data_IF_492233448972
#
_entry.id   IF_492233448972
#
_cell.length_a   1.000
_cell.length_b   1.000
_cell.length_c   1.000
_cell.angle_alpha   90.00
_cell.angle_beta   90.00
_cell.angle_gamma   90.00
#
_symmetry.space_group_name_H-M   'P 1'
#
loop_
_entity.id
_entity.type
_entity.pdbx_description
1 polymer ?
#
# COMPACT_ATOMS: atom_id res chain seq x y z
N UNK A 1 -33.18 -50.76 2.55
CA UNK A 1 -31.98 -50.40 1.97
C UNK A 1 -32.95 -48.62 1.29
N UNK A 2 -32.56 -47.29 2.20
CA UNK A 2 -33.13 -46.21 1.67
C UNK A 2 -32.17 -45.15 1.87
N UNK A 3 -32.01 -44.57 0.54
CA UNK A 3 -30.71 -43.49 0.83
C UNK A 3 -30.58 -42.29 2.40
N UNK A 4 -30.09 -41.70 2.56
CA UNK A 4 -29.79 -40.84 4.03
C UNK A 4 -30.39 -39.45 3.16
N UNK A 5 -31.01 -38.61 3.84
CA UNK A 5 -31.32 -37.10 3.42
C UNK A 5 -30.06 -36.06 2.61
N UNK A 6 -30.41 -35.18 2.22
CA UNK A 6 -29.69 -33.88 1.81
C UNK A 6 -30.02 -33.22 2.69
N UNK A 7 -28.58 -32.89 3.89
CA UNK A 7 -28.95 -31.54 4.88
C UNK A 7 -27.96 -30.39 4.14
N UNK A 8 -29.19 -29.42 3.27
CA UNK A 8 -29.36 -28.32 2.88
C UNK A 8 -29.01 -27.18 4.05
N UNK A 9 -27.66 -27.24 4.88
CA UNK A 9 -27.03 -26.25 5.38
C UNK A 9 -26.49 -25.21 4.84
N UNK A 10 -27.07 -24.49 4.31
CA UNK A 10 -26.50 -22.86 3.95
C UNK A 10 -26.29 -22.56 5.02
N UNK A 11 -24.74 -22.13 4.97
CA UNK A 11 -23.64 -21.26 5.52
C UNK A 11 -24.17 -19.90 5.32
N UNK A 12 -24.78 -19.11 5.99
CA UNK A 12 -25.01 -17.51 5.68
C UNK A 12 -23.83 -17.42 6.20
N UNK A 13 -22.38 -17.07 6.00
CA UNK A 13 -21.85 -16.09 6.41
C UNK A 13 -21.66 -14.83 6.21
N UNK A 14 -22.85 -14.11 6.99
CA UNK A 14 -22.56 -12.89 7.15
C UNK A 14 -21.45 -12.47 7.97
N UNK A 15 -20.27 -12.37 7.34
CA UNK A 15 -18.92 -11.62 7.82
C UNK A 15 -19.10 -10.23 7.83
N UNK A 16 -19.48 -9.73 8.85
CA UNK A 16 -19.30 -7.88 9.28
C UNK A 16 -18.26 -7.40 8.73
N UNK A 17 -17.95 -6.69 7.66
CA UNK A 17 -16.08 -6.13 7.69
C UNK A 17 -15.87 -5.31 8.97
N UNK A 18 -15.39 -5.92 10.04
CA UNK A 18 -14.71 -5.18 11.16
C UNK A 18 -13.13 -4.53 10.59
N UNK A 19 -13.65 -3.93 9.52
CA UNK A 19 -12.41 -3.60 9.09
C UNK A 19 -11.61 -2.63 10.02
N UNK A 20 -10.80 -2.98 10.66
CA UNK A 20 -10.28 -2.34 11.22
C UNK A 20 -8.99 -1.46 10.93
N UNK A 21 -8.45 -0.05 10.48
CA UNK A 21 -7.51 0.43 9.98
C UNK A 21 -6.38 -0.13 10.08
N UNK A 22 -5.67 -0.90 9.85
CA UNK A 22 -4.15 -1.48 9.85
C UNK A 22 -3.31 -0.18 10.59
N UNK A 23 -3.63 0.64 12.00
CA UNK A 23 -2.75 1.10 12.31
C UNK A 23 -2.76 0.47 13.71
N UNK A 24 -1.64 0.13 14.33
CA UNK A 24 -1.20 -0.61 15.72
C UNK A 24 -2.68 -0.46 16.43
N UNK A 25 -3.28 -1.05 16.92
CA UNK A 25 -4.28 -0.91 17.51
C UNK A 25 -3.91 -0.20 19.18
N UNK A 26 -3.99 0.91 19.33
CA UNK A 26 -3.92 1.71 20.74
C UNK A 26 -5.06 1.74 21.16
N UNK A 27 -5.39 1.01 21.35
CA UNK A 27 -7.03 1.23 22.58
C UNK A 27 -6.46 1.88 23.64
N UNK A 28 -6.41 3.09 24.02
CA UNK A 28 -6.75 3.88 24.95
C UNK A 28 -7.92 4.53 25.07
N UNK A 29 -8.47 3.48 26.50
CA UNK A 29 -9.44 4.03 27.10
C UNK A 29 -10.05 3.11 28.16
N UNK A 30 -9.18 3.03 29.49
CA UNK A 30 -10.19 2.98 30.60
C UNK A 30 -9.44 3.52 31.67
N UNK A 31 -9.87 4.75 32.47
CA UNK A 31 -9.70 4.90 33.11
C UNK A 31 -8.58 5.37 34.33
N UNK A 32 -7.60 5.68 35.06
CA UNK A 32 -7.12 5.77 36.51
C UNK A 32 -7.20 7.55 36.80
N UNK A 33 -7.99 7.28 37.72
CA UNK A 33 -8.31 8.13 38.42
C UNK A 33 -7.45 8.06 39.69
N UNK A 34 -6.77 8.75 40.12
CA UNK A 34 -5.52 8.77 41.20
C UNK A 34 -4.44 8.26 40.52
N UNK A 35 -3.53 9.31 40.98
CA UNK A 35 -2.04 9.56 41.30
C UNK A 35 -1.25 10.49 40.53
N UNK A 36 -0.93 11.47 41.11
CA UNK A 36 -0.20 12.52 40.61
C UNK A 36 1.27 12.42 40.51
N UNK A 37 1.69 11.94 39.32
CA UNK A 37 3.19 11.69 39.28
C UNK A 37 3.67 13.36 38.34
N UNK A 38 4.66 13.70 38.50
CA UNK A 38 5.28 15.01 38.16
C UNK A 38 5.58 15.18 36.94
N UNK A 39 5.25 16.26 35.84
CA UNK A 39 5.07 16.57 34.83
C UNK A 39 6.72 16.45 34.43
N UNK A 40 7.17 15.25 33.50
CA UNK A 40 8.75 15.75 32.64
C UNK A 40 8.28 17.08 31.79
N UNK A 41 9.14 17.71 32.41
CA UNK A 41 9.06 19.18 31.94
C UNK A 41 9.61 19.24 30.24
N UNK A 42 8.34 19.12 29.22
CA UNK A 42 8.33 19.31 27.97
C UNK A 42 6.93 19.97 27.52
N UNK A 43 6.68 21.03 28.11
CA UNK A 43 5.78 21.76 27.80
C UNK A 43 6.02 22.83 27.05
N UNK A 44 6.37 22.71 25.90
CA UNK A 44 5.69 22.84 24.78
C UNK A 44 4.39 23.83 24.15
N UNK A 45 4.77 25.00 25.12
CA UNK A 45 3.20 25.56 24.35
C UNK A 45 2.23 24.95 23.42
N UNK A 46 0.90 23.79 23.36
CA UNK A 46 0.53 23.55 22.33
C UNK A 46 -0.27 22.14 23.15
N UNK A 47 -0.61 21.10 21.78
CA UNK A 47 -1.31 19.86 22.43
C UNK A 47 -0.39 19.01 23.36
N UNK A 48 -1.06 18.67 23.97
CA UNK A 48 -1.00 17.71 25.52
C UNK A 48 0.27 16.42 24.71
N UNK A 49 1.37 16.37 24.59
CA UNK A 49 2.77 15.76 24.17
C UNK A 49 3.23 14.76 25.23
N UNK A 50 2.27 14.33 26.37
CA UNK A 50 2.75 13.40 26.76
C UNK A 50 2.17 11.78 26.45
N UNK A 51 3.46 10.96 26.11
CA UNK A 51 3.07 9.84 25.86
C UNK A 51 4.26 9.08 27.12
N UNK A 52 3.98 7.84 27.49
CA UNK A 52 4.49 6.89 28.13
C UNK A 52 5.46 6.41 27.32
N UNK A 53 6.99 6.74 27.81
CA UNK A 53 8.08 6.15 27.23
C UNK A 53 8.06 5.05 28.26
N UNK A 54 8.00 4.48 29.01
CA UNK A 54 7.65 2.97 30.01
C UNK A 54 6.91 2.03 28.72
N UNK A 55 7.52 1.54 28.12
CA UNK A 55 7.08 0.09 27.68
C UNK A 55 6.54 -0.57 27.91
N UNK A 56 6.82 -1.51 29.37
CA UNK A 56 6.63 -1.59 30.61
C UNK A 56 5.27 -1.53 31.06
N UNK A 57 4.58 -0.15 30.94
CA UNK A 57 3.19 -0.01 31.10
C UNK A 57 2.38 -0.28 29.94
N UNK A 58 2.74 -0.45 28.50
CA UNK A 58 2.16 -0.70 27.72
C UNK A 58 1.34 -1.70 27.43
N UNK A 59 -0.13 -2.71 27.38
CA UNK A 59 -0.40 -3.83 27.49
C UNK A 59 0.00 -4.19 25.61
N UNK A 60 0.72 -5.05 25.95
CA UNK A 60 0.90 -5.22 24.58
C UNK A 60 -0.45 -5.96 23.93
N UNK A 61 -0.58 -6.18 22.91
CA UNK A 61 -1.96 -6.32 22.09
C UNK A 61 -1.41 -7.48 21.86
N UNK A 62 -1.88 -8.95 21.94
CA UNK A 62 -2.25 -10.56 21.73
C UNK A 62 -2.45 -10.38 20.27
N UNK A 63 -1.91 -9.62 19.06
CA UNK A 63 -2.06 -9.76 18.03
C UNK A 63 -1.79 -11.00 17.38
N UNK A 64 -1.97 -12.59 16.71
CA UNK A 64 -1.13 -13.53 16.51
C UNK A 64 -1.28 -14.02 15.27
N UNK A 65 -1.57 -12.30 13.84
CA UNK A 65 -1.73 -12.77 12.55
C UNK A 65 -0.19 -12.70 11.98
N UNK A 66 0.19 -13.57 11.35
CA UNK A 66 1.72 -13.41 10.55
C UNK A 66 1.59 -11.82 9.80
N UNK A 67 3.01 -11.56 9.79
CA UNK A 67 3.60 -10.74 8.93
C UNK A 67 2.72 -10.78 7.66
N UNK A 68 2.59 -11.73 7.08
CA UNK A 68 2.15 -12.18 5.82
C UNK A 68 1.07 -12.03 5.34
N UNK A 69 0.00 -12.20 6.73
CA UNK A 69 -1.15 -11.67 7.20
C UNK A 69 -1.81 -10.14 7.08
N UNK A 70 -0.66 -9.69 7.44
CA UNK A 70 -0.65 -8.17 8.23
C UNK A 70 -0.55 -7.85 6.77
N UNK A 71 0.51 -7.92 5.92
CA UNK A 71 1.00 -7.35 4.73
C UNK A 71 -0.05 -7.61 3.68
N UNK A 72 -0.78 -8.39 3.48
CA UNK A 72 -1.76 -8.86 2.55
C UNK A 72 -2.68 -8.02 3.11
N UNK A 73 -3.47 -7.52 4.00
CA UNK A 73 -4.48 -6.65 4.99
C UNK A 73 -3.97 -5.73 4.84
N UNK A 74 -2.65 -4.92 4.83
CA UNK A 74 -2.20 -3.92 4.47
C UNK A 74 -2.67 -3.25 3.24
N UNK A 75 -2.62 -4.10 2.17
CA UNK A 75 -2.79 -3.54 0.28
C UNK A 75 -4.62 -3.93 0.99
N UNK A 76 -5.02 -4.89 0.62
CA UNK A 76 -6.34 -4.73 0.79
C UNK A 76 -7.09 -3.58 1.49
N UNK A 77 -7.02 -3.48 2.71
CA UNK A 77 -7.26 -2.31 3.36
C UNK A 77 -7.35 -1.19 2.75
N UNK A 78 -6.41 -0.61 2.37
CA UNK A 78 -5.51 0.48 1.31
C UNK A 78 -5.89 0.44 -0.12
N UNK A 79 -6.63 -0.42 -0.73
CA UNK A 79 -6.84 -0.77 -2.38
C UNK A 79 -8.37 -0.56 -2.18
N UNK A 80 -9.40 -0.65 -0.96
CA UNK A 80 -10.67 -0.18 -1.02
C UNK A 80 -11.10 0.86 0.28
N UNK A 81 -9.88 1.19 1.22
CA UNK A 81 -10.02 2.58 1.59
C UNK A 81 -10.77 3.92 0.83
N UNK A 82 -11.70 4.33 1.18
CA UNK A 82 -12.85 5.69 1.11
C UNK A 82 -11.91 6.79 1.38
N UNK A 83 -11.05 7.24 0.85
CA UNK A 83 -10.04 8.09 0.81
C UNK A 83 -10.65 9.47 0.22
N UNK A 84 -12.25 9.62 -0.70
CA UNK A 84 -12.70 10.58 -0.81
C UNK A 84 -13.70 11.76 0.54
N UNK A 85 -13.77 10.52 1.63
CA UNK A 85 -14.66 10.91 2.36
C UNK A 85 -13.58 10.66 3.83
N UNK A 86 -12.64 9.73 4.00
CA UNK A 86 -12.50 9.37 5.03
C UNK A 86 -10.91 9.85 5.65
N UNK A 87 -10.56 10.18 6.55
CA UNK A 87 -8.77 10.27 6.71
C UNK A 87 -8.57 9.22 8.09
N UNK A 88 -6.96 9.37 8.05
CA UNK A 88 -7.08 8.52 9.00
C UNK A 88 -6.43 9.22 10.49
N UNK A 89 -7.03 8.90 11.54
CA UNK A 89 -6.83 9.23 12.62
C UNK A 89 -5.61 8.42 14.07
N UNK A 90 -4.11 8.70 13.73
CA UNK A 90 -3.38 8.03 14.64
C UNK A 90 -3.88 8.04 15.71
N UNK A 91 -4.41 8.81 16.88
CA UNK A 91 -4.64 9.41 17.84
C UNK A 91 -5.60 8.46 18.47
N UNK A 92 -6.66 8.10 17.75
CA UNK A 92 -7.88 7.41 17.98
C UNK A 92 -7.67 6.07 17.76
N UNK A 93 -6.91 5.66 16.55
CA UNK A 93 -6.53 4.31 15.78
C UNK A 93 -7.62 3.76 14.90
N UNK A 94 -8.61 4.86 14.26
CA UNK A 94 -9.61 4.46 13.27
C UNK A 94 -9.54 5.74 12.36
N UNK A 95 -10.51 5.31 11.15
CA UNK A 95 -11.54 5.84 9.97
C UNK A 95 -11.99 7.44 10.86
N UNK A 96 -11.90 8.65 10.59
CA UNK A 96 -13.01 10.12 10.68
C UNK A 96 -13.01 10.76 9.66
N UNK A 97 -14.14 11.07 9.21
CA UNK A 97 -14.75 12.19 8.18
C UNK A 97 -13.65 13.22 7.82
N UNK A 98 -13.43 13.20 6.56
CA UNK A 98 -12.28 14.11 6.31
C UNK A 98 -12.87 15.79 6.71
N UNK A 99 -11.77 16.77 7.23
CA UNK A 99 -11.57 17.80 7.90
C UNK A 99 -11.63 18.36 6.97
N UNK A 100 -10.54 18.19 6.29
CA UNK A 100 -10.73 19.24 4.41
C UNK A 100 -10.46 18.55 3.29
N UNK A 101 -10.87 19.29 1.78
CA UNK A 101 -10.57 18.82 1.25
C UNK A 101 -9.31 18.05 0.12
N UNK A 102 -9.11 17.03 0.42
CA UNK A 102 -7.46 16.43 -0.07
C UNK A 102 -7.92 15.59 -0.84
N UNK A 103 -6.47 14.89 -1.63
CA UNK A 103 -6.68 13.49 -2.39
C UNK A 103 -6.72 12.93 -0.53
N UNK A 104 -5.19 13.04 0.31
CA UNK A 104 -5.10 12.33 1.34
C UNK A 104 -4.70 12.98 2.28
N UNK A 105 -5.60 12.79 3.27
CA UNK A 105 -5.39 13.02 4.52
C UNK A 105 -5.57 12.07 5.95
N UNK A 106 -4.02 12.36 6.25
CA UNK A 106 -3.03 11.46 7.04
C UNK A 106 -3.19 12.72 8.73
N UNK A 107 -4.02 12.63 9.85
CA UNK A 107 -4.00 13.49 10.70
C UNK A 107 -2.75 13.42 11.17
N UNK A 108 -1.90 14.62 11.73
CA UNK A 108 -0.60 14.75 12.47
C UNK A 108 -1.15 14.10 13.31
N UNK A 109 -0.41 12.86 14.63
CA UNK A 109 -0.83 12.51 16.14
C UNK A 109 -0.65 13.58 16.94
N UNK A 110 -0.02 14.68 16.71
CA UNK A 110 0.59 15.94 18.07
C UNK A 110 -0.10 16.89 17.33
N UNK A 111 -0.38 17.49 16.35
CA UNK A 111 -0.89 18.84 15.64
C UNK A 111 -2.42 18.55 14.90
N UNK A 112 -3.21 18.19 15.74
CA UNK A 112 -4.30 17.86 14.65
C UNK A 112 -5.15 18.31 14.18
N UNK A 113 -4.73 19.81 13.54
CA UNK A 113 -4.81 20.67 12.71
C UNK A 113 -3.97 20.56 10.90
N UNK A 114 -3.16 19.30 11.56
CA UNK A 114 -2.38 19.39 10.08
C UNK A 114 -2.38 17.41 9.31
N UNK A 115 -2.08 17.96 8.26
CA UNK A 115 -2.37 16.90 7.22
C UNK A 115 -0.97 16.47 6.82
N UNK A 116 -0.55 15.60 7.28
CA UNK A 116 1.06 15.03 7.34
C UNK A 116 1.15 14.76 5.37
N UNK A 117 0.05 14.52 5.20
CA UNK A 117 -0.10 14.42 3.69
C UNK A 117 -0.17 14.88 2.63
N UNK A 118 -0.46 16.66 2.89
CA UNK A 118 -0.65 17.50 2.31
C UNK A 118 -0.26 17.38 1.22
N UNK A 119 1.16 16.91 0.80
CA UNK A 119 1.93 17.05 -0.41
C UNK A 119 1.41 15.82 -1.32
N UNK A 120 0.76 14.94 -0.90
CA UNK A 120 0.24 14.09 -1.59
C UNK A 120 -0.85 14.44 -2.83
N UNK A 121 -0.88 14.21 -4.13
CA UNK A 121 -1.80 15.00 -5.11
C UNK A 121 -3.00 13.56 -5.75
N UNK A 122 -3.78 13.53 -6.65
CA UNK A 122 -4.16 12.38 -6.80
C UNK A 122 -4.03 12.05 -7.78
N UNK A 123 -3.04 11.62 -8.67
CA UNK A 123 -2.97 10.75 -9.53
C UNK A 123 -1.63 9.90 -9.10
N UNK A 124 -0.79 10.54 -7.61
CA UNK A 124 0.05 9.76 -7.01
C UNK A 124 -0.78 8.54 -6.10
N UNK A 125 -2.05 9.32 -5.38
CA UNK A 125 -2.79 8.62 -4.61
C UNK A 125 -3.20 7.24 -5.09
N UNK A 126 -3.88 7.49 -6.13
CA UNK A 126 -5.01 6.77 -7.11
C UNK A 126 -3.93 5.63 -8.25
N UNK A 127 -2.31 6.42 -7.91
CA UNK A 127 -1.59 5.10 -8.02
C UNK A 127 -1.11 4.21 -7.07
N UNK A 128 -0.77 4.99 -6.15
CA UNK A 128 -0.84 4.27 -5.01
C UNK A 128 -2.01 3.12 -4.71
N UNK A 129 -3.28 3.47 -4.80
CA UNK A 129 -4.17 2.72 -4.71
C UNK A 129 -4.32 1.40 -5.82
N UNK A 130 -3.93 1.58 -7.02
CA UNK A 130 -3.62 0.90 -8.26
C UNK A 130 -2.74 -0.25 -7.87
N UNK A 131 -1.74 -0.08 -7.26
CA UNK A 131 -0.37 -0.53 -6.69
C UNK A 131 -1.01 -1.56 -5.44
N UNK A 132 -1.71 -0.96 -4.20
CA UNK A 132 -1.97 -1.81 -3.58
C UNK A 132 -3.27 -2.80 -4.00
N UNK A 133 -3.91 -2.50 -5.12
CA UNK A 133 -4.92 -3.82 -5.74
C UNK A 133 -3.75 -4.80 -6.50
N UNK A 134 -2.71 -4.34 -7.06
CA UNK A 134 -1.74 -5.27 -7.87
C UNK A 134 -1.07 -6.34 -6.79
N UNK A 135 -0.47 -5.43 -5.83
CA UNK A 135 0.44 -6.34 -4.55
C UNK A 135 -0.79 -7.65 -3.97
N UNK A 136 -2.10 -7.26 -3.66
CA UNK A 136 -3.20 -8.03 -3.06
C UNK A 136 -3.32 -8.98 -3.76
N UNK A 137 -3.17 -8.75 -5.25
CA UNK A 137 -3.65 -9.81 -6.43
C UNK A 137 -2.50 -10.81 -6.31
N UNK A 138 -1.36 -10.30 -6.40
CA UNK A 138 -0.21 -11.26 -6.23
C UNK A 138 0.49 -11.91 -5.02
N UNK A 139 0.19 -11.33 -4.15
CA UNK A 139 0.18 -11.87 -2.78
C UNK A 139 -0.48 -13.46 -2.68
N UNK A 140 -1.88 -12.80 -3.20
CA UNK A 140 -2.82 -14.27 -2.99
C UNK A 140 -2.87 -15.19 -4.22
N UNK A 141 -2.18 -14.69 -5.36
CA UNK A 141 -1.47 -15.84 -6.15
C UNK A 141 0.12 -16.55 -5.38
N UNK A 142 0.60 -15.71 -4.67
CA UNK A 142 1.58 -16.71 -4.08
C UNK A 142 1.93 -17.62 -3.07
N UNK A 143 0.84 -17.49 -2.71
CA UNK A 143 -0.02 -18.81 -1.88
C UNK A 143 0.07 -19.87 -2.40
N UNK A 144 -0.41 -20.09 -3.67
CA UNK A 144 -0.44 -21.22 -4.47
C UNK A 144 1.00 -21.38 -5.67
N UNK A 145 2.09 -20.83 -5.39
CA UNK A 145 3.13 -20.42 -6.33
C UNK A 145 4.36 -21.20 -5.67
N UNK A 146 4.28 -21.36 -4.26
CA UNK A 146 5.36 -21.42 -3.64
C UNK A 146 6.57 -22.36 -4.37
N UNK A 147 7.69 -22.48 -4.80
CA UNK A 147 8.51 -23.21 -5.13
C UNK A 147 8.83 -24.59 -4.54
N UNK A 148 7.74 -25.15 -4.90
CA UNK A 148 7.73 -26.77 -4.24
C UNK A 148 8.92 -26.93 -6.10
N UNK A 149 10.06 -27.63 -4.77
CA UNK A 149 11.18 -27.70 -5.89
C UNK A 149 11.30 -28.49 -6.87
N UNK A 150 11.80 -28.12 -8.04
CA UNK A 150 11.31 -27.92 -9.20
C UNK A 150 12.86 -27.74 -10.24
N UNK A 151 13.28 -28.61 -10.99
CA UNK A 151 14.60 -29.11 -11.53
C UNK A 151 15.26 -27.96 -12.16
N UNK A 152 16.69 -27.82 -12.14
CA UNK A 152 17.45 -26.70 -12.06
C UNK A 152 17.79 -25.75 -13.51
N UNK A 153 16.74 -26.10 -14.27
CA UNK A 153 16.74 -25.82 -15.80
C UNK A 153 16.05 -24.45 -15.88
N UNK A 154 15.10 -24.15 -14.95
CA UNK A 154 14.54 -23.00 -15.36
C UNK A 154 15.06 -22.09 -14.17
N UNK A 155 15.28 -20.67 -14.55
CA UNK A 155 15.31 -19.50 -13.50
C UNK A 155 14.14 -19.30 -12.56
N UNK A 156 14.65 -19.34 -11.34
CA UNK A 156 13.45 -18.99 -10.54
C UNK A 156 12.23 -18.15 -10.70
N UNK A 157 10.68 -18.41 -10.96
CA UNK A 157 9.95 -17.32 -10.88
C UNK A 157 10.03 -16.71 -9.27
N UNK A 158 10.12 -15.37 -9.20
CA UNK A 158 10.32 -14.34 -8.22
C UNK A 158 8.87 -14.96 -7.22
N UNK A 159 8.78 -15.22 -5.76
CA UNK A 159 7.53 -15.52 -4.93
C UNK A 159 7.93 -14.75 -4.07
N UNK A 160 6.45 -14.77 -3.29
CA UNK A 160 6.25 -13.84 -1.63
C UNK A 160 6.33 -12.12 -2.27
N UNK A 161 7.15 -11.70 -0.90
CA UNK A 161 7.42 -10.51 -0.61
C UNK A 161 8.46 -10.17 -2.29
N UNK A 162 9.19 -10.96 -3.07
CA UNK A 162 10.15 -11.03 -4.05
C UNK A 162 9.66 -10.24 -4.92
N UNK A 163 8.28 -10.77 -5.42
CA UNK A 163 7.32 -10.31 -6.20
C UNK A 163 6.93 -8.98 -6.69
N UNK A 164 6.83 -8.27 -4.92
CA UNK A 164 6.76 -7.10 -4.74
C UNK A 164 7.19 -6.14 -5.22
N UNK A 165 8.76 -6.08 -5.15
CA UNK A 165 10.07 -5.47 -5.39
C UNK A 165 10.31 -5.14 -6.88
N UNK A 166 10.03 -5.96 -7.44
CA UNK A 166 9.82 -6.19 -9.06
C UNK A 166 9.05 -4.93 -9.55
N UNK A 167 10.01 -4.04 -10.29
CA UNK A 167 8.80 -3.43 -11.28
C UNK A 167 7.53 -3.46 -11.74
N UNK A 168 6.82 -2.44 -10.93
CA UNK A 168 5.24 -2.99 -11.09
C UNK A 168 5.03 -2.85 -12.71
N UNK A 169 4.00 -3.30 -13.29
CA UNK A 169 3.28 -3.18 -14.37
C UNK A 169 2.13 -1.94 -15.02
N UNK A 170 2.25 -1.74 -13.37
CA UNK A 170 1.33 -0.73 -13.53
C UNK A 170 1.29 0.53 -14.24
N UNK A 171 1.03 0.62 -15.85
CA UNK A 171 1.07 1.54 -16.42
C UNK A 171 0.64 2.60 -16.58
N UNK A 172 1.90 3.92 -16.20
CA UNK A 172 1.21 5.28 -16.19
C UNK A 172 2.19 6.83 -15.78
N UNK A 173 3.55 6.05 -15.14
CA UNK A 173 4.38 7.05 -14.97
C UNK A 173 5.60 6.27 -15.22
N UNK A 174 6.15 6.54 -17.00
CA UNK A 174 7.12 5.74 -17.41
C UNK A 174 7.95 7.30 -17.04
N UNK A 175 9.10 7.06 -15.42
CA UNK A 175 9.81 8.17 -15.16
C UNK A 175 10.02 8.52 -16.66
N UNK A 176 9.99 9.53 -17.15
CA UNK A 176 10.37 10.47 -18.75
C UNK A 176 11.91 9.83 -18.96
N UNK A 177 12.36 8.73 -18.93
CA UNK A 177 13.87 8.07 -19.83
C UNK A 177 13.14 9.17 -21.50
N UNK A 178 13.48 10.23 -21.17
CA UNK A 178 13.34 11.28 -22.19
C UNK A 178 14.12 9.89 -23.51
N UNK A 179 13.11 9.72 -24.30
CA UNK A 179 12.65 9.30 -25.43
C UNK A 179 14.12 10.19 -26.28
N UNK A 180 15.18 9.91 -26.50
CA UNK A 180 16.41 10.55 -27.40
C UNK A 180 15.70 10.47 -28.44
N UNK A 181 15.01 11.16 -29.15
CA UNK A 181 14.31 11.89 -30.48
C UNK A 181 16.37 11.49 -31.06
N UNK A 182 16.55 10.52 -31.71
CA UNK A 182 17.48 10.93 -32.30
C UNK A 182 18.04 12.23 -32.92
N UNK A 183 19.33 12.44 -32.28
CA UNK A 183 19.31 14.10 -33.20
C UNK A 183 19.21 14.00 -34.54
N UNK A 184 18.07 15.16 -35.01
CA UNK A 184 18.17 15.57 -36.61
C UNK A 184 19.07 14.73 -37.47
N UNK A 185 20.07 15.09 -37.05
CA UNK A 185 21.04 14.45 -37.90
C UNK A 185 21.69 12.88 -38.04
N UNK A 186 21.60 12.63 -37.33
CA UNK A 186 20.88 10.71 -37.38
C UNK A 186 20.03 10.50 -38.19
N UNK A 187 18.54 10.68 -37.99
CA UNK A 187 17.17 10.78 -39.13
C UNK A 187 18.36 11.12 -40.76
N UNK A 188 18.90 12.36 -40.50
CA UNK A 188 19.05 12.98 -41.56
C UNK A 188 20.59 11.79 -42.88
N UNK A 189 21.50 11.59 -41.66
CA UNK A 189 22.20 10.33 -42.04
C UNK A 189 21.41 9.13 -42.70
N UNK A 190 20.90 8.63 -42.36
CA UNK A 190 20.05 7.37 -42.55
C UNK A 190 19.01 7.16 -43.77
N UNK A 191 18.64 8.21 -44.31
CA UNK A 191 17.98 9.16 -45.59
C UNK A 191 18.65 9.23 -46.32
N UNK A 192 20.18 10.04 -46.01
CA UNK A 192 20.74 9.90 -47.22
C UNK A 192 21.59 8.92 -47.45
N UNK A 193 22.19 8.10 -46.52
CA UNK A 193 22.74 6.94 -46.77
C UNK A 193 21.68 5.90 -47.62
N UNK A 194 19.96 5.78 -47.55
CA UNK A 194 19.38 5.13 -48.42
C UNK A 194 19.13 6.04 -49.31
N UNK A 195 19.50 6.65 -49.74
CA UNK A 195 19.11 7.30 -51.17
C UNK A 195 20.70 7.35 -51.80
N UNK A 196 21.43 7.04 -50.95
CA UNK A 196 22.70 6.98 -51.85
C UNK A 196 23.23 5.46 -52.63
N UNK A 197 22.35 4.46 -51.21
CA UNK A 197 22.55 3.22 -51.93
C UNK A 197 21.21 2.66 -53.12
N UNK A 198 20.21 3.56 -53.05
CA UNK A 198 19.21 3.58 -54.06
C UNK A 198 19.79 3.79 -55.85
N UNK A 199 20.41 5.07 -55.47
CA UNK A 199 21.04 5.52 -56.54
C UNK A 199 22.59 4.99 -57.09
N UNK A 200 22.59 3.90 -56.27
CA UNK A 200 23.95 2.57 -56.96
C UNK A 200 23.13 1.21 -57.53
N UNK A 201 21.91 1.17 -56.90
CA UNK A 201 21.57 -0.26 -57.67
C UNK A 201 20.64 0.40 -59.07
N UNK A 202 20.88 1.95 -59.54
CA UNK A 202 20.16 2.19 -60.48
C UNK A 202 21.38 2.50 -62.11
N UNK A 203 22.30 2.05 -61.38
CA UNK A 203 23.56 1.74 -61.85
C UNK A 203 24.09 0.90 -63.15
N UNK A 204 23.36 -0.43 -62.78
CA UNK A 204 24.01 -1.61 -63.06
C UNK A 204 23.36 -2.30 -64.55
#
# INVERSE_FOLDING_TARGET
MTPPPLDRRARTYRRTPTTSLIVVKETVNKGIAGEANQPSKDMIQGPSFSFSFDFSKLQLQSNTETLEQLLCEFFEFYATFAFSRMSINIRKGKEQNKPEVAPLHIQNPFETSLNVSKNVNATQLDRFVALCQESSWLLQQSETNTPRGGNKEKPSKPWGLATLLLPSQVAGIKSRKKRRREPASERIKSLLESLKNTNQQNKS
#
